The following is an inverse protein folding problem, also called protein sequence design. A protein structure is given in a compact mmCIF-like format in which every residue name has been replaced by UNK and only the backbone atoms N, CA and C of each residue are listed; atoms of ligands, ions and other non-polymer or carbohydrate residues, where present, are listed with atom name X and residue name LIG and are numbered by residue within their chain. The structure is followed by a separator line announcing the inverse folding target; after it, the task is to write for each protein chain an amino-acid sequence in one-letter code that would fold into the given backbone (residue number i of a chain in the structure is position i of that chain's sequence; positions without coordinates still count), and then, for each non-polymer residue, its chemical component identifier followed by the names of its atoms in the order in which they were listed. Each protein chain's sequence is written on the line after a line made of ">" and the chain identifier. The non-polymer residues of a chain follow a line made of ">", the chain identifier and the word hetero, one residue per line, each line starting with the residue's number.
data_IF_039160545706
#
_entry.id   IF_039160545706
#
_cell.length_a   1.000
_cell.length_b   1.000
_cell.length_c   1.000
_cell.angle_alpha   90.00
_cell.angle_beta   90.00
_cell.angle_gamma   90.00
#
_symmetry.space_group_name_H-M   'P 1'
#
loop_
_entity.id
_entity.type
_entity.pdbx_description
1 polymer ?
#
# COMPACT_ATOMS: atom_id res chain seq x y z
N UNK A 1 -19.97 -7.17 7.18
CA UNK A 1 -18.56 -7.16 7.14
C UNK A 1 -18.33 -6.95 5.66
N UNK A 2 -18.29 -5.39 5.43
CA UNK A 2 -17.31 -4.76 3.83
C UNK A 2 -15.84 -5.58 4.61
N UNK A 3 -15.34 -6.62 3.73
CA UNK A 3 -14.02 -6.58 3.07
C UNK A 3 -13.35 -5.70 2.21
N UNK A 4 -13.00 -4.72 2.53
CA UNK A 4 -12.42 -3.67 2.15
C UNK A 4 -11.14 -5.23 0.98
N UNK A 5 -10.10 -4.61 -0.12
CA UNK A 5 -9.76 -5.32 -0.75
C UNK A 5 -8.71 -4.03 -1.44
N UNK A 6 -6.98 -4.25 -1.19
CA UNK A 6 -6.17 -3.69 -1.75
C UNK A 6 -5.45 -4.73 -2.75
N UNK A 7 -4.74 -3.97 -4.17
CA UNK A 7 -4.53 -4.53 -5.32
C UNK A 7 -2.74 -4.02 -5.10
N UNK A 8 -2.01 -4.69 -4.82
CA UNK A 8 -0.27 -4.18 -4.82
C UNK A 8 0.20 -4.14 -6.13
N UNK A 9 1.03 -3.41 -6.57
CA UNK A 9 1.64 -3.39 -7.66
C UNK A 9 3.02 -3.83 -7.73
N UNK A 10 3.24 -5.59 -7.05
CA UNK A 10 4.39 -6.01 -6.74
C UNK A 10 5.70 -5.55 -8.01
N UNK A 11 6.95 -5.29 -8.10
CA UNK A 11 8.13 -4.91 -8.83
C UNK A 11 8.92 -6.47 -8.39
N UNK A 12 8.81 -6.62 -10.07
CA UNK A 12 9.30 -8.72 -9.49
C UNK A 12 10.23 -8.33 -10.75
N UNK A 13 11.81 -8.32 -11.01
CA UNK A 13 12.59 -8.63 -11.98
C UNK A 13 12.71 -9.71 -12.81
N UNK A 14 12.36 -9.69 -14.26
CA UNK A 14 12.19 -11.12 -14.76
C UNK A 14 13.49 -11.11 -15.74
N UNK A 15 14.35 -11.72 -15.54
CA UNK A 15 15.74 -12.14 -16.49
C UNK A 15 14.92 -12.37 -18.01
N UNK A 16 15.00 -11.56 -19.02
CA UNK A 16 14.91 -12.47 -20.55
C UNK A 16 15.99 -13.43 -20.70
N UNK A 17 15.55 -13.96 -21.97
CA UNK A 17 16.55 -14.73 -22.70
C UNK A 17 17.89 -14.71 -23.06
N UNK A 18 18.22 -13.46 -23.01
CA UNK A 18 19.43 -12.16 -23.49
C UNK A 18 20.21 -11.77 -22.47
N UNK A 19 19.48 -12.18 -21.17
CA UNK A 19 19.91 -12.06 -20.06
C UNK A 19 20.00 -10.28 -19.52
N UNK A 20 19.04 -9.62 -19.96
CA UNK A 20 18.98 -8.25 -19.63
C UNK A 20 17.61 -8.52 -18.49
N UNK A 21 17.72 -7.88 -17.68
CA UNK A 21 16.81 -7.63 -16.56
C UNK A 21 15.82 -6.65 -16.64
N UNK A 22 14.49 -7.33 -16.96
CA UNK A 22 13.06 -6.26 -17.17
C UNK A 22 12.07 -6.04 -15.56
N UNK A 23 11.54 -5.39 -15.28
CA UNK A 23 10.67 -4.92 -13.82
C UNK A 23 9.81 -5.37 -14.59
N UNK A 24 8.66 -6.35 -14.40
CA UNK A 24 6.98 -6.52 -14.70
C UNK A 24 6.73 -5.86 -12.78
N UNK A 25 5.18 -4.96 -13.19
CA UNK A 25 4.34 -5.29 -12.09
C UNK A 25 3.72 -6.14 -11.98
N UNK A 26 3.39 -7.28 -10.72
CA UNK A 26 2.42 -8.14 -10.88
C UNK A 26 1.52 -8.03 -10.28
N UNK A 27 0.47 -7.77 -9.97
CA UNK A 27 -0.68 -6.93 -9.64
C UNK A 27 -1.24 -8.09 -8.44
N UNK A 28 -1.57 -8.08 -7.16
CA UNK A 28 -1.81 -8.73 -6.42
C UNK A 28 -2.65 -8.71 -5.10
N UNK A 29 -4.20 -8.97 -4.90
CA UNK A 29 -5.22 -8.57 -4.50
C UNK A 29 -4.93 -9.29 -3.26
N UNK A 30 -4.92 -8.32 -2.18
CA UNK A 30 -5.09 -9.38 -0.41
C UNK A 30 -6.51 -8.48 0.06
N UNK A 31 -6.83 -9.32 1.10
CA UNK A 31 -7.87 -8.68 2.00
C UNK A 31 -7.38 -8.08 3.34
N UNK A 32 -7.66 -6.53 3.32
CA UNK A 32 -7.77 -5.68 3.76
C UNK A 32 -8.88 -5.08 4.56
N UNK A 33 -8.45 -4.76 6.01
CA UNK A 33 -9.27 -3.66 6.20
C UNK A 33 -8.69 -2.42 6.33
N UNK A 34 -9.73 -1.08 5.88
CA UNK A 34 -9.63 0.12 5.96
C UNK A 34 -9.33 0.36 7.84
N UNK A 35 -8.59 1.54 7.84
CA UNK A 35 -8.87 2.25 9.00
C UNK A 35 -9.11 3.86 9.12
N UNK A 36 -9.66 4.29 10.46
CA UNK A 36 -9.81 5.50 10.25
C UNK A 36 -8.50 6.15 11.03
N UNK A 37 -7.89 6.80 10.42
CA UNK A 37 -7.03 7.95 10.48
C UNK A 37 -7.39 8.16 11.68
N UNK A 38 -7.57 8.16 12.55
CA UNK A 38 -7.81 9.61 14.00
C UNK A 38 -6.50 10.78 13.74
N UNK A 39 -6.99 11.63 13.67
CA UNK A 39 -6.16 12.74 13.62
C UNK A 39 -6.00 13.34 14.88
N UNK A 40 -5.35 12.91 16.15
CA UNK A 40 -5.13 13.37 16.92
C UNK A 40 -4.07 14.51 17.45
N UNK A 41 -4.52 15.63 17.29
CA UNK A 41 -3.44 17.06 17.62
C UNK A 41 -3.59 18.05 16.37
N UNK A 42 -4.43 19.08 16.17
CA UNK A 42 -4.02 19.99 15.15
C UNK A 42 -2.46 20.85 15.38
N UNK A 43 -1.85 20.61 16.27
CA UNK A 43 -0.94 21.03 16.67
C UNK A 43 0.50 20.67 15.77
N UNK A 44 0.91 21.23 14.95
CA UNK A 44 2.78 21.47 14.42
C UNK A 44 2.58 20.93 12.96
N UNK A 45 1.66 20.35 12.56
CA UNK A 45 1.15 20.68 10.88
C UNK A 45 0.19 21.27 10.33
N UNK A 46 1.20 22.35 9.74
CA UNK A 46 0.38 23.35 8.67
C UNK A 46 -0.31 22.74 7.52
N UNK A 47 -2.01 23.46 7.38
CA UNK A 47 -2.89 23.31 6.73
C UNK A 47 -2.15 22.99 5.12
N UNK A 48 -0.84 23.06 4.41
CA UNK A 48 -0.44 22.84 4.00
C UNK A 48 -0.80 21.14 3.33
N UNK A 49 -1.71 20.73 3.07
CA UNK A 49 -1.83 19.46 2.56
C UNK A 49 -2.78 18.44 3.44
N UNK A 50 -4.14 18.62 3.60
CA UNK A 50 -5.12 17.34 3.99
C UNK A 50 -4.53 16.59 2.47
N UNK A 51 -3.41 15.93 2.64
CA UNK A 51 -3.37 14.94 1.88
C UNK A 51 -4.34 13.55 2.22
N UNK A 52 -4.80 13.22 1.20
CA UNK A 52 -5.81 12.21 0.94
C UNK A 52 -5.01 11.23 1.52
N UNK A 53 -4.49 10.73 2.54
CA UNK A 53 -4.06 9.61 3.33
C UNK A 53 -4.57 8.29 3.59
N UNK A 54 -4.73 7.06 2.88
CA UNK A 54 -5.11 5.81 3.66
C UNK A 54 -4.43 4.94 4.27
N UNK A 55 -5.06 4.65 5.52
CA UNK A 55 -4.64 2.90 6.16
C UNK A 55 -5.28 2.17 6.08
N UNK A 56 -4.49 1.00 5.52
CA UNK A 56 -5.35 -0.32 5.73
C UNK A 56 -4.26 -1.30 6.27
N UNK A 57 -4.86 -1.96 7.22
CA UNK A 57 -4.62 -3.16 7.74
C UNK A 57 -4.90 -4.88 7.17
N UNK A 58 -3.57 -5.18 6.73
CA UNK A 58 -3.73 -6.57 5.99
C UNK A 58 -3.35 -7.88 6.93
N UNK A 59 -4.21 -8.83 6.38
CA UNK A 59 -3.96 -9.97 7.06
C UNK A 59 -3.47 -11.26 6.29
N UNK A 60 -2.78 -12.36 6.92
CA UNK A 60 -2.30 -13.16 5.48
C UNK A 60 -1.41 -12.71 4.20
N UNK A 61 -0.16 -11.74 4.83
CA UNK A 61 -0.08 -11.76 3.69
C UNK A 61 1.16 -12.77 2.95
N UNK A 62 1.52 -13.71 3.98
CA UNK A 62 2.61 -14.41 3.69
C UNK A 62 3.31 -13.83 2.57
N UNK A 63 4.32 -14.54 1.32
CA UNK A 63 5.39 -14.09 0.98
C UNK A 63 5.39 -13.21 0.42
N UNK A 64 4.70 -12.08 0.57
CA UNK A 64 4.19 -11.23 -0.26
C UNK A 64 4.84 -10.00 0.84
N UNK A 65 5.44 -9.81 2.25
CA UNK A 65 5.71 -9.02 2.79
C UNK A 65 7.44 -8.65 2.77
N UNK A 66 7.63 -9.11 1.97
CA UNK A 66 9.23 -8.93 1.71
C UNK A 66 9.19 -8.87 0.56
N UNK A 67 8.47 -8.08 -0.47
CA UNK A 67 8.21 -8.18 -1.71
C UNK A 67 8.15 -6.31 -2.10
N UNK A 68 9.11 -5.78 -2.55
CA UNK A 68 8.96 -4.15 -3.25
C UNK A 68 7.70 -4.39 -3.82
N UNK A 69 7.36 -2.83 -3.94
CA UNK A 69 6.35 -1.96 -4.50
C UNK A 69 6.21 -0.60 -3.70
N UNK A 70 5.55 0.07 -4.70
CA UNK A 70 6.01 1.63 -4.39
C UNK A 70 4.36 1.90 -4.82
N UNK A 71 3.56 1.40 -5.34
CA UNK A 71 2.03 1.84 -5.56
C UNK A 71 1.15 0.94 -5.12
N UNK A 72 -0.09 1.13 -4.99
CA UNK A 72 -1.24 -0.04 -4.37
C UNK A 72 -2.56 0.37 -4.64
N UNK A 73 -3.26 -0.10 -5.27
CA UNK A 73 -4.63 0.28 -5.91
C UNK A 73 -6.03 0.01 -4.49
N UNK A 74 -7.09 0.77 -4.04
CA UNK A 74 -8.15 -0.03 -3.69
C UNK A 74 -9.59 -0.48 -4.34
N UNK A 75 -10.30 -0.85 -3.48
CA UNK A 75 -11.83 -1.46 -4.22
C UNK A 75 -12.16 -0.61 -5.55
N UNK A 76 -11.74 0.60 -5.04
CA UNK A 76 -12.67 1.65 -6.44
C UNK A 76 -11.44 2.07 -7.47
N UNK A 77 -10.27 1.69 -7.46
CA UNK A 77 -9.87 1.95 -8.33
C UNK A 77 -8.53 2.64 -8.46
N UNK A 78 -8.68 3.39 -7.02
CA UNK A 78 -8.04 4.79 -6.72
C UNK A 78 -6.29 4.11 -6.38
N UNK A 79 -5.56 4.89 -7.08
CA UNK A 79 -4.15 4.71 -6.41
C UNK A 79 -3.84 5.36 -5.26
N UNK A 80 -2.95 4.30 -4.71
CA UNK A 80 -1.65 5.56 -4.06
C UNK A 80 -0.23 5.31 -3.78
N UNK A 81 0.39 5.86 -3.58
CA UNK A 81 2.01 5.90 -3.62
C UNK A 81 2.18 5.31 -1.99
N UNK A 82 2.49 4.12 -1.33
CA UNK A 82 2.83 3.71 -0.54
C UNK A 82 4.05 4.72 0.26
N UNK A 83 3.38 5.03 1.68
CA UNK A 83 4.45 6.10 2.38
C UNK A 83 4.42 4.51 3.77
N UNK A 84 3.95 3.78 4.15
CA UNK A 84 4.18 2.98 4.86
C UNK A 84 3.67 1.37 4.90
N UNK A 85 4.94 0.70 5.05
CA UNK A 85 4.32 -0.98 5.08
C UNK A 85 5.62 -1.66 6.01
N UNK A 86 4.66 -1.84 7.05
CA UNK A 86 5.68 -2.27 8.09
C UNK A 86 4.59 -3.52 9.14
N UNK A 87 5.14 -4.45 9.53
CA UNK A 87 4.17 -5.53 10.59
C UNK A 87 3.95 -4.23 12.17
N UNK A 88 2.52 -4.65 12.02
CA UNK A 88 2.21 -4.16 13.99
C UNK A 88 2.54 -4.95 14.62
N UNK A 89 3.73 -5.25 15.86
CA UNK A 89 3.86 -5.64 16.58
C UNK A 89 2.95 -6.26 17.73
N UNK A 90 1.80 -5.62 17.57
CA UNK A 90 0.96 -5.67 18.66
C UNK A 90 0.18 -7.01 18.35
N UNK A 91 -0.22 -7.20 16.73
CA UNK A 91 -1.56 -8.02 16.05
C UNK A 91 -0.84 -8.63 15.19
N UNK A 92 0.14 -8.54 14.95
CA UNK A 92 0.82 -9.48 13.19
C UNK A 92 0.03 -8.96 11.97
N UNK A 93 -0.57 -7.86 11.90
CA UNK A 93 -1.18 -7.30 10.94
C UNK A 93 0.06 -6.45 10.29
N UNK A 94 0.05 -6.75 9.10
CA UNK A 94 0.63 -5.78 7.56
C UNK A 94 -0.02 -3.80 8.00
N UNK A 95 0.66 -3.00 8.77
CA UNK A 95 0.14 -1.61 8.23
C UNK A 95 0.23 -0.96 6.90
N UNK A 96 -0.50 -1.11 6.08
CA UNK A 96 -0.17 -0.13 4.88
C UNK A 96 -0.83 1.39 4.71
N UNK A 97 -0.12 2.36 4.51
CA UNK A 97 -0.57 3.10 4.05
C UNK A 97 -0.09 3.73 2.57
N UNK A 98 -1.03 4.55 2.31
CA UNK A 98 -0.69 5.50 1.20
C UNK A 98 -1.50 6.88 0.72
N UNK A 99 -1.08 7.72 0.23
CA UNK A 99 -1.30 8.95 -0.36
C UNK A 99 -1.77 8.82 -1.65
N UNK A 100 -3.20 9.55 -1.90
CA UNK A 100 -3.10 9.26 -3.47
C UNK A 100 -2.29 9.66 -4.62
N UNK A 101 -1.91 9.10 -5.40
CA UNK A 101 -1.35 9.56 -6.66
C UNK A 101 -1.83 10.36 -7.79
N UNK A 102 -1.67 11.38 -7.30
CA UNK A 102 -2.19 12.47 -8.17
C UNK A 102 -1.00 12.36 -9.27
N UNK A 103 -1.68 12.27 -10.75
CA UNK A 103 -0.43 11.94 -11.86
C UNK A 103 0.09 13.70 -11.67
N UNK A 104 1.45 13.30 -11.69
CA UNK A 104 2.29 14.73 -12.11
C UNK A 104 2.02 14.81 -13.38
#
# INVERSE_FOLDING_TARGET
>A
MIFSQVTLEISEKKKKPNGAETNVINPVTLPAKKEKIVQNRLDSFSMQGLKKVVRYSLTNIGEYEFKTFDYFNDENGTRFKRTIWERDPKNNKIILEGEVANGI
#
